data_IF_112546960224
#
_entry.id   IF_112546960224
#
_cell.length_a   1.000
_cell.length_b   1.000
_cell.length_c   1.000
_cell.angle_alpha   90.00
_cell.angle_beta   90.00
_cell.angle_gamma   90.00
#
_symmetry.space_group_name_H-M   'P 1'
#
loop_
_entity.id
_entity.type
_entity.pdbx_description
1 polymer ?
#
# COMPACT_ATOMS: atom_id res chain seq x y z
N UNK A 1 -38.72 18.27 24.33
CA UNK A 1 -39.26 16.86 23.62
C UNK A 1 -39.78 16.83 22.53
N UNK A 2 -38.32 16.91 21.54
CA UNK A 2 -38.74 16.73 20.27
C UNK A 2 -37.94 15.60 19.02
N UNK A 3 -37.12 14.69 19.44
CA UNK A 3 -36.16 14.08 19.04
C UNK A 3 -36.07 12.33 18.45
N UNK A 4 -38.03 11.95 18.36
CA UNK A 4 -38.13 10.48 18.71
C UNK A 4 -38.87 9.52 17.49
N UNK A 5 -39.65 11.38 15.79
CA UNK A 5 -39.99 10.72 15.19
C UNK A 5 -39.47 10.92 13.82
N UNK A 6 -37.76 10.53 13.79
CA UNK A 6 -37.80 10.81 12.23
C UNK A 6 -37.20 10.19 12.15
N UNK A 7 -37.09 8.81 12.49
CA UNK A 7 -36.44 6.67 12.57
C UNK A 7 -37.21 6.26 11.51
N UNK A 8 -38.80 6.28 11.56
CA UNK A 8 -39.64 5.37 11.33
C UNK A 8 -40.35 5.49 9.81
N UNK A 9 -40.13 6.95 8.93
CA UNK A 9 -40.41 7.32 7.37
C UNK A 9 -39.35 6.25 6.66
N UNK A 10 -37.80 6.26 7.07
CA UNK A 10 -36.84 6.29 6.31
C UNK A 10 -37.07 4.19 6.08
N UNK A 11 -36.68 3.88 6.76
CA UNK A 11 -37.44 2.06 6.80
C UNK A 11 -38.57 1.53 6.07
N UNK A 12 -39.55 2.10 5.95
CA UNK A 12 -40.44 1.39 4.96
C UNK A 12 -40.24 1.88 3.54
N UNK A 13 -39.08 2.42 2.99
CA UNK A 13 -38.92 2.88 1.57
C UNK A 13 -38.19 1.87 1.32
N UNK A 14 -37.12 0.86 1.76
CA UNK A 14 -36.08 0.26 1.66
C UNK A 14 -36.58 -1.30 1.02
N UNK A 15 -37.96 -1.67 1.90
CA UNK A 15 -38.37 -2.69 1.70
C UNK A 15 -39.52 -3.10 0.68
N UNK A 16 -39.99 -2.48 -0.25
CA UNK A 16 -40.96 -2.19 -1.10
C UNK A 16 -40.03 -2.56 -2.80
N UNK A 17 -38.84 -2.46 -2.68
CA UNK A 17 -37.74 -2.57 -4.11
C UNK A 17 -37.25 -3.55 -4.09
N UNK A 18 -37.82 -4.91 -3.01
CA UNK A 18 -36.97 -6.52 -3.17
C UNK A 18 -37.89 -7.45 -3.70
N UNK A 19 -39.34 -7.06 -4.00
CA UNK A 19 -40.10 -8.02 -4.17
C UNK A 19 -40.52 -8.04 -5.95
N UNK A 20 -40.45 -7.32 -6.71
CA UNK A 20 -40.67 -7.38 -8.67
C UNK A 20 -39.25 -7.66 -8.85
N UNK A 21 -39.37 -9.33 -9.46
CA UNK A 21 -39.15 -9.53 -10.61
C UNK A 21 -38.53 -11.03 -10.62
N UNK A 22 -39.30 -11.88 -10.49
CA UNK A 22 -39.48 -13.71 -10.34
C UNK A 22 -39.95 -13.91 -11.48
N UNK A 23 -40.16 -13.61 -12.75
CA UNK A 23 -41.36 -14.51 -13.65
C UNK A 23 -40.47 -13.88 -15.01
N UNK A 24 -39.47 -13.91 -15.13
CA UNK A 24 -39.04 -14.48 -16.89
C UNK A 24 -37.82 -15.31 -16.95
N UNK A 25 -38.09 -16.59 -16.62
CA UNK A 25 -37.24 -17.91 -16.80
C UNK A 25 -38.19 -18.84 -17.07
N UNK A 26 -38.74 -19.01 -18.20
CA UNK A 26 -39.17 -20.10 -19.22
C UNK A 26 -39.36 -19.81 -20.42
N UNK A 27 -38.51 -20.00 -21.58
CA UNK A 27 -38.08 -20.54 -22.89
C UNK A 27 -36.73 -20.85 -22.71
N UNK A 28 -36.72 -21.98 -22.79
CA UNK A 28 -36.33 -23.14 -23.29
C UNK A 28 -35.40 -22.80 -24.97
N UNK A 29 -34.58 -23.20 -24.68
CA UNK A 29 -33.33 -24.73 -24.67
C UNK A 29 -34.14 -25.04 -26.16
N UNK A 30 -33.46 -24.63 -27.54
CA UNK A 30 -32.65 -25.29 -28.64
C UNK A 30 -31.71 -24.39 -29.23
N UNK A 31 -30.84 -25.08 -29.26
CA UNK A 31 -29.66 -24.71 -29.75
C UNK A 31 -28.16 -24.99 -29.61
N UNK A 32 -28.18 -26.61 -28.83
CA UNK A 32 -26.78 -27.18 -28.20
C UNK A 32 -26.57 -28.04 -29.67
N UNK A 33 -26.39 -27.82 -30.39
CA UNK A 33 -25.00 -28.82 -30.84
C UNK A 33 -24.03 -28.20 -32.47
N UNK A 34 -22.54 -28.62 -32.07
CA UNK A 34 -21.57 -28.43 -32.63
C UNK A 34 -20.79 -26.98 -32.29
N UNK A 35 -20.37 -27.23 -31.16
CA UNK A 35 -18.60 -27.53 -30.68
C UNK A 35 -18.53 -27.84 -29.81
N UNK A 36 -17.83 -28.32 -29.27
CA UNK A 36 -16.92 -29.22 -28.06
C UNK A 36 -16.11 -28.44 -27.36
N UNK A 37 -17.03 -27.77 -26.03
CA UNK A 37 -16.53 -27.51 -24.88
C UNK A 37 -16.23 -28.30 -23.95
N UNK A 38 -15.85 -29.34 -23.57
CA UNK A 38 -15.42 -29.88 -22.58
C UNK A 38 -15.00 -29.23 -21.59
N UNK A 39 -15.79 -28.82 -20.22
CA UNK A 39 -15.90 -27.85 -18.89
C UNK A 39 -15.13 -29.35 -17.88
N UNK A 40 -14.08 -29.36 -17.90
CA UNK A 40 -13.45 -30.66 -17.17
C UNK A 40 -13.57 -29.98 -15.40
N UNK A 41 -13.95 -28.80 -15.39
CA UNK A 41 -13.33 -28.44 -14.05
C UNK A 41 -14.14 -27.28 -13.41
N UNK A 42 -15.43 -27.20 -14.39
CA UNK A 42 -16.71 -26.01 -13.67
C UNK A 42 -16.41 -24.44 -13.55
N UNK A 43 -15.29 -24.40 -14.33
CA UNK A 43 -14.75 -22.62 -14.14
C UNK A 43 -15.12 -22.38 -15.79
N UNK A 44 -15.25 -21.28 -15.78
CA UNK A 44 -15.61 -20.15 -17.26
C UNK A 44 -14.22 -20.29 -17.62
N UNK A 45 -13.60 -19.98 -19.17
CA UNK A 45 -12.32 -19.24 -19.65
C UNK A 45 -11.43 -20.74 -19.57
N UNK A 46 -11.46 -21.79 -19.21
CA UNK A 46 -10.22 -22.36 -19.51
C UNK A 46 -10.05 -22.63 -21.16
N UNK A 47 -9.84 -21.72 -21.74
CA UNK A 47 -9.31 -21.77 -23.34
C UNK A 47 -7.86 -21.74 -23.39
N UNK A 48 -7.26 -22.88 -23.68
CA UNK A 48 -6.09 -23.22 -24.16
C UNK A 48 -5.59 -21.68 -24.73
N UNK A 49 -4.72 -21.34 -24.73
CA UNK A 49 -3.94 -19.66 -24.90
C UNK A 49 -3.92 -20.58 -26.38
N UNK A 50 -4.29 -20.03 -27.07
CA UNK A 50 -4.42 -19.76 -28.88
C UNK A 50 -3.00 -20.07 -29.65
N UNK A 51 -2.53 -20.80 -30.19
CA UNK A 51 -1.49 -20.51 -30.56
C UNK A 51 -1.23 -18.86 -31.39
N UNK A 52 0.15 -18.41 -30.71
CA UNK A 52 0.44 -16.77 -31.32
C UNK A 52 0.88 -17.52 -32.49
N UNK A 53 0.16 -16.60 -33.15
CA UNK A 53 0.71 -16.96 -34.56
C UNK A 53 1.24 -15.39 -35.35
N UNK A 54 2.13 -15.74 -35.79
CA UNK A 54 2.91 -14.32 -36.78
C UNK A 54 2.70 -14.22 -37.98
N UNK A 55 1.73 -13.00 -37.98
CA UNK A 55 1.91 -12.29 -39.67
C UNK A 55 3.29 -12.71 -40.82
N UNK A 56 3.11 -13.41 -41.58
CA UNK A 56 4.35 -13.61 -42.65
C UNK A 56 4.64 -12.54 -43.29
N UNK A 57 3.97 -11.45 -43.79
CA UNK A 57 3.97 -10.68 -44.47
C UNK A 57 4.53 -8.93 -43.70
N UNK A 58 3.79 -8.84 -42.60
CA UNK A 58 4.10 -7.82 -41.64
C UNK A 58 5.17 -8.07 -40.34
N UNK A 59 5.34 -9.19 -40.17
CA UNK A 59 5.72 -9.60 -38.31
C UNK A 59 4.70 -9.28 -37.05
N UNK A 60 3.91 -8.90 -37.72
CA UNK A 60 3.01 -8.64 -35.91
C UNK A 60 2.43 -10.01 -35.72
N UNK A 61 2.18 -9.29 -34.18
CA UNK A 61 1.98 -10.92 -33.23
C UNK A 61 0.18 -10.65 -33.26
N UNK A 62 -0.43 -11.71 -33.97
CA UNK A 62 -2.12 -11.78 -33.58
C UNK A 62 -2.16 -12.66 -32.61
N UNK A 63 -2.89 -12.03 -31.81
CA UNK A 63 -3.73 -13.08 -30.57
C UNK A 63 -5.20 -13.45 -30.92
N UNK A 64 -5.28 -14.65 -31.12
CA UNK A 64 -6.95 -15.31 -31.35
C UNK A 64 -7.13 -15.11 -29.67
N UNK A 65 -8.53 -14.11 -29.78
CA UNK A 65 -9.20 -14.39 -28.43
C UNK A 65 -10.06 -15.93 -28.54
N UNK A 66 -10.77 -16.01 -26.93
CA UNK A 66 -11.39 -17.47 -27.06
C UNK A 66 -12.85 -16.79 -28.05
N UNK A 67 -13.29 -15.39 -27.77
CA UNK A 67 -14.46 -15.08 -28.61
C UNK A 67 -14.07 -15.07 -30.49
N UNK A 68 -13.63 -15.87 -30.86
CA UNK A 68 -13.09 -15.66 -32.42
C UNK A 68 -12.68 -14.60 -32.83
N UNK A 69 -12.56 -13.15 -32.29
CA UNK A 69 -12.05 -12.33 -32.51
C UNK A 69 -10.69 -12.01 -32.60
N UNK A 70 -9.69 -11.94 -33.64
CA UNK A 70 -8.19 -11.41 -33.56
C UNK A 70 -8.12 -10.32 -33.13
N UNK A 71 -7.14 -9.98 -32.23
CA UNK A 71 -6.38 -8.44 -32.07
C UNK A 71 -4.90 -8.70 -32.58
N UNK A 72 -4.82 -7.99 -33.21
CA UNK A 72 -3.00 -7.38 -33.31
C UNK A 72 -2.97 -6.50 -32.30
N UNK A 73 -1.50 -6.99 -31.90
CA UNK A 73 -0.98 -6.50 -30.58
C UNK A 73 -0.04 -5.70 -31.70
N UNK A 74 0.02 -3.92 -31.27
CA UNK A 74 1.18 -3.41 -31.54
C UNK A 74 2.70 -4.30 -31.24
N UNK A 75 3.71 -4.53 -32.40
CA UNK A 75 5.06 -4.96 -31.16
C UNK A 75 5.25 -3.60 -30.76
N UNK A 76 6.70 -3.66 -30.22
CA UNK A 76 7.40 -2.54 -29.60
C UNK A 76 8.76 -2.32 -30.72
N UNK A 77 8.97 -1.30 -31.03
CA UNK A 77 9.79 -1.26 -32.38
C UNK A 77 11.20 -1.97 -31.61
N UNK A 78 11.94 -1.92 -32.33
CA UNK A 78 13.69 -1.91 -32.16
C UNK A 78 13.72 -0.72 -31.37
N UNK A 79 13.76 0.71 -31.77
CA UNK A 79 14.45 1.39 -31.65
C UNK A 79 13.38 2.09 -29.99
N UNK A 80 12.10 1.66 -29.92
CA UNK A 80 11.61 1.93 -28.33
C UNK A 80 12.43 0.94 -27.82
N UNK A 81 12.86 -0.57 -27.41
CA UNK A 81 13.18 -0.99 -26.98
C UNK A 81 14.25 -0.83 -27.01
N UNK A 82 15.45 -0.26 -27.16
CA UNK A 82 16.58 -0.33 -26.65
C UNK A 82 16.82 1.48 -26.33
N UNK A 83 15.84 2.10 -26.77
CA UNK A 83 15.58 3.44 -25.99
C UNK A 83 14.81 3.23 -24.78
N UNK A 84 14.46 2.11 -24.33
CA UNK A 84 14.21 2.15 -22.82
C UNK A 84 15.41 1.04 -22.06
N UNK A 85 16.21 0.22 -22.82
CA UNK A 85 17.45 -0.63 -22.54
C UNK A 85 18.55 0.62 -21.80
N UNK A 86 18.26 1.89 -22.24
CA UNK A 86 19.50 3.02 -22.77
C UNK A 86 18.59 3.36 -21.02
N UNK A 87 17.43 4.26 -21.47
CA UNK A 87 17.15 4.35 -19.85
C UNK A 87 17.31 3.82 -18.39
N UNK A 88 16.73 2.76 -18.38
CA UNK A 88 16.76 1.70 -17.55
C UNK A 88 18.37 1.29 -17.06
N UNK A 89 19.28 1.19 -18.19
CA UNK A 89 20.72 0.91 -17.73
C UNK A 89 21.29 2.42 -17.24
N UNK A 90 21.51 3.36 -18.28
CA UNK A 90 22.54 4.08 -18.33
C UNK A 90 21.74 5.50 -17.50
N UNK A 91 20.75 5.58 -17.93
CA UNK A 91 19.95 6.77 -16.64
C UNK A 91 19.38 6.48 -15.50
N UNK A 92 18.56 5.61 -15.15
CA UNK A 92 17.88 5.78 -14.02
C UNK A 92 18.80 4.40 -12.89
N UNK A 93 19.89 4.14 -13.46
CA UNK A 93 20.91 2.59 -13.03
C UNK A 93 19.65 1.53 -12.49
N UNK A 94 19.03 1.14 -13.02
CA UNK A 94 17.48 0.40 -12.42
C UNK A 94 17.56 0.90 -11.12
N UNK A 95 16.85 -0.58 -10.83
CA UNK A 95 16.06 -0.47 -8.88
C UNK A 95 17.49 -0.72 -8.54
N UNK A 96 18.11 0.11 -7.45
CA UNK A 96 18.69 0.28 -6.43
C UNK A 96 18.64 -0.70 -5.52
N UNK A 97 19.64 -1.56 -5.23
CA UNK A 97 19.36 -2.47 -3.71
C UNK A 97 19.89 -1.51 -2.52
N UNK A 98 19.10 -1.38 -1.87
CA UNK A 98 19.61 -1.02 -0.37
C UNK A 98 20.40 -1.60 -0.18
N UNK A 99 21.14 -1.47 0.82
CA UNK A 99 22.53 -2.23 1.66
C UNK A 99 21.80 -2.68 2.93
N UNK A 100 22.10 -3.95 3.39
CA UNK A 100 21.88 -4.50 4.69
C UNK A 100 22.48 -3.22 6.21
N UNK A 101 21.45 -2.80 6.60
CA UNK A 101 22.01 -1.81 7.81
C UNK A 101 22.03 -0.41 7.55
N UNK A 102 21.66 -0.36 6.23
CA UNK A 102 21.55 1.34 5.16
C UNK A 102 21.13 2.21 6.43
N UNK A 103 19.98 2.19 7.14
CA UNK A 103 19.22 2.84 7.93
C UNK A 103 20.38 2.35 9.69
N UNK A 104 21.10 2.08 9.69
CA UNK A 104 21.95 2.05 11.23
C UNK A 104 23.00 3.00 11.14
N UNK A 105 23.68 3.67 10.14
CA UNK A 105 24.13 4.96 10.10
C UNK A 105 23.61 6.21 9.63
N UNK A 106 22.36 6.17 9.61
CA UNK A 106 21.91 7.27 9.15
C UNK A 106 21.60 8.00 10.75
N UNK A 107 22.06 9.02 10.73
CA UNK A 107 21.73 10.27 11.72
C UNK A 107 20.30 10.92 11.38
N UNK A 108 19.54 11.09 13.12
CA UNK A 108 18.29 11.29 13.00
C UNK A 108 18.49 13.09 12.32
N UNK A 109 19.27 13.52 12.51
CA UNK A 109 19.60 15.00 12.75
C UNK A 109 20.21 15.38 11.01
N UNK A 110 20.40 14.61 10.00
CA UNK A 110 20.64 14.45 8.91
C UNK A 110 19.13 13.96 7.80
N UNK A 111 18.62 13.21 8.68
CA UNK A 111 17.03 13.12 7.78
C UNK A 111 16.19 14.17 8.45
N UNK A 112 15.96 14.76 9.81
CA UNK A 112 15.11 16.74 9.86
C UNK A 112 15.67 17.10 8.47
N UNK A 113 17.03 17.18 8.70
CA UNK A 113 17.78 18.41 7.57
C UNK A 113 17.63 18.49 5.85
N UNK A 114 17.12 17.10 5.77
CA UNK A 114 17.34 16.72 3.80
C UNK A 114 15.27 17.23 3.68
N UNK A 115 14.78 17.49 4.82
CA UNK A 115 13.33 17.62 4.12
C UNK A 115 12.81 18.58 5.24
N UNK A 116 13.51 19.65 5.28
CA UNK A 116 12.58 20.97 5.78
C UNK A 116 10.71 21.25 6.21
N UNK A 117 10.60 20.67 4.47
CA UNK A 117 9.36 20.88 4.61
C UNK A 117 8.51 19.75 3.90
N UNK A 118 9.22 18.67 3.71
CA UNK A 118 8.18 17.46 2.80
C UNK A 118 7.93 16.25 4.39
N UNK A 119 7.16 16.46 5.25
CA UNK A 119 6.50 15.98 6.33
C UNK A 119 5.26 15.84 5.40
N UNK A 120 4.51 16.52 4.46
CA UNK A 120 3.63 15.69 3.89
C UNK A 120 3.42 14.78 3.30
N UNK A 121 4.67 13.98 3.21
CA UNK A 121 4.51 12.81 2.39
C UNK A 121 4.66 11.71 3.56
N UNK A 122 3.70 10.63 3.41
CA UNK A 122 3.73 9.51 3.87
C UNK A 122 4.66 8.88 4.29
N UNK A 123 5.49 8.46 2.99
CA UNK A 123 6.89 8.22 3.47
C UNK A 123 7.92 8.90 3.93
N UNK A 124 7.66 10.12 4.09
CA UNK A 124 9.28 10.83 4.81
C UNK A 124 8.53 10.29 6.15
N UNK A 125 7.14 10.83 6.90
CA UNK A 125 6.65 10.73 8.00
C UNK A 125 7.40 9.01 8.42
N UNK A 126 6.94 7.90 7.74
CA UNK A 126 6.95 6.45 7.65
C UNK A 126 8.29 6.62 8.18
N UNK A 127 9.51 6.92 7.28
CA UNK A 127 11.23 6.82 7.72
C UNK A 127 11.48 7.30 9.19
N UNK A 128 10.85 8.36 9.29
CA UNK A 128 11.37 9.05 10.26
C UNK A 128 10.42 8.17 12.24
N UNK A 129 9.28 8.00 11.91
CA UNK A 129 9.00 6.64 12.38
C UNK A 129 9.50 5.19 13.09
N UNK A 130 10.36 4.93 11.96
CA UNK A 130 10.81 4.11 12.03
C UNK A 130 12.61 4.33 12.65
N UNK A 131 12.91 5.35 12.45
CA UNK A 131 14.07 5.90 13.60
C UNK A 131 14.29 5.75 14.58
N UNK A 132 12.70 6.47 14.97
CA UNK A 132 12.38 6.46 16.40
C UNK A 132 12.35 5.06 17.21
N UNK A 133 11.35 3.92 16.27
CA UNK A 133 11.57 2.98 16.54
C UNK A 133 13.06 2.04 16.90
N UNK A 134 13.32 2.37 16.20
CA UNK A 134 15.09 2.04 15.58
C UNK A 134 16.08 2.63 17.28
N UNK A 135 15.72 3.66 17.38
CA UNK A 135 16.52 3.96 18.98
C UNK A 135 16.00 3.49 20.43
N UNK A 136 14.50 3.62 20.40
CA UNK A 136 13.82 2.77 21.55
C UNK A 136 13.86 1.34 21.06
N UNK A 137 14.40 0.13 20.67
CA UNK A 137 15.02 -0.83 20.37
C UNK A 137 15.88 -0.88 20.76
N UNK A 138 16.94 -0.13 20.45
CA UNK A 138 18.64 0.00 21.06
C UNK A 138 19.01 0.70 22.34
N UNK A 139 17.93 0.54 23.07
CA UNK A 139 17.37 1.13 24.18
C UNK A 139 18.06 2.54 24.05
N UNK A 140 18.65 3.56 23.26
CA UNK A 140 18.85 4.89 23.48
C UNK A 140 17.58 5.66 23.69
N UNK A 141 16.65 5.90 25.18
CA UNK A 141 15.98 5.83 25.46
C UNK A 141 15.87 7.71 25.28
N UNK A 142 16.78 8.69 25.61
CA UNK A 142 17.08 9.80 25.67
C UNK A 142 17.06 10.49 24.48
N UNK A 143 16.86 9.92 23.29
CA UNK A 143 17.01 10.49 22.03
C UNK A 143 16.13 10.17 21.40
N UNK A 144 15.25 8.62 21.74
CA UNK A 144 14.23 8.35 21.60
C UNK A 144 13.01 9.56 21.81
N UNK A 145 13.11 9.58 23.26
CA UNK A 145 12.28 10.73 23.82
C UNK A 145 12.20 12.21 22.92
N UNK A 146 13.26 12.55 22.67
CA UNK A 146 13.33 13.76 22.44
C UNK A 146 13.28 13.71 20.93
N UNK A 147 12.95 13.22 20.02
CA UNK A 147 13.24 13.28 18.48
C UNK A 147 11.77 12.87 18.08
N UNK A 148 10.90 11.93 19.35
CA UNK A 148 9.05 11.95 19.42
C UNK A 148 8.84 13.10 19.84
N UNK A 149 9.44 13.90 20.96
CA UNK A 149 8.89 15.01 20.91
C UNK A 149 8.89 15.93 19.52
N UNK A 150 9.70 16.01 19.04
CA UNK A 150 10.68 17.22 18.11
C UNK A 150 9.24 16.66 17.15
N UNK A 151 9.05 15.39 16.06
CA UNK A 151 8.03 15.16 15.02
C UNK A 151 7.16 15.15 15.69
N UNK A 152 6.26 15.14 16.81
CA UNK A 152 5.41 15.47 17.33
C UNK A 152 4.79 17.06 17.17
N UNK A 153 5.60 17.81 17.55
CA UNK A 153 5.76 19.37 17.23
C UNK A 153 5.47 19.55 15.73
N UNK A 154 6.12 19.02 15.14
CA UNK A 154 6.19 19.16 13.44
C UNK A 154 5.03 18.09 12.78
N UNK A 155 4.42 17.33 13.73
CA UNK A 155 2.73 16.77 12.61
C UNK A 155 1.99 17.52 13.24
N UNK A 156 1.80 18.25 14.28
CA UNK A 156 0.50 18.92 15.02
C UNK A 156 -0.06 19.80 13.76
N UNK A 157 0.73 20.62 12.98
CA UNK A 157 0.34 21.52 12.23
C UNK A 157 -0.73 20.98 10.96
N UNK A 158 0.20 19.36 10.73
CA UNK A 158 -0.13 18.82 9.63
C UNK A 158 -1.63 18.04 9.64
N UNK A 159 -2.35 17.77 10.76
CA UNK A 159 -3.04 16.99 11.64
C UNK A 159 -4.51 17.87 10.78
N UNK A 160 -4.69 17.56 9.88
CA UNK A 160 -6.19 18.17 8.91
C UNK A 160 -7.29 17.05 9.06
N UNK A 161 -8.21 17.32 9.99
CA UNK A 161 -8.98 16.17 10.29
C UNK A 161 -9.00 14.71 10.41
N UNK A 162 -7.84 14.72 11.72
CA UNK A 162 -7.44 13.38 12.43
C UNK A 162 -7.02 12.95 11.67
N UNK A 163 -6.14 12.99 10.10
CA UNK A 163 -5.58 12.46 9.52
C UNK A 163 -4.52 11.49 9.54
N UNK A 164 -3.81 12.32 10.69
CA UNK A 164 -2.21 11.83 10.82
C UNK A 164 -2.37 11.35 12.84
N UNK A 165 -3.76 11.10 12.92
CA UNK A 165 -4.05 10.95 14.31
C UNK A 165 -3.21 9.72 14.84
N UNK A 166 -3.41 8.52 14.39
CA UNK A 166 -2.68 7.28 14.87
C UNK A 166 -1.20 7.75 15.19
N UNK A 167 -0.19 8.54 13.62
CA UNK A 167 0.88 8.38 13.80
C UNK A 167 1.40 9.05 15.04
N UNK A 168 0.43 10.38 15.29
CA UNK A 168 1.21 10.98 16.59
C UNK A 168 0.90 10.42 17.80
N UNK A 169 -0.26 9.38 17.90
CA UNK A 169 -0.50 8.86 19.11
C UNK A 169 0.86 7.36 19.38
N UNK A 170 0.83 7.34 18.26
CA UNK A 170 2.39 6.25 18.38
C UNK A 170 3.12 6.78 18.92
N UNK A 171 3.91 7.60 18.12
CA UNK A 171 5.02 8.77 18.75
C UNK A 171 4.95 9.00 20.35
N UNK A 172 3.67 9.56 20.64
CA UNK A 172 3.13 10.18 22.08
C UNK A 172 3.38 8.66 23.04
N UNK A 173 3.10 7.56 22.50
CA UNK A 173 3.21 6.34 23.43
C UNK A 173 4.77 5.76 23.73
N UNK A 174 5.09 5.93 22.50
CA UNK A 174 6.62 5.61 22.41
C UNK A 174 7.37 6.92 23.26
N UNK A 175 7.45 7.76 23.36
CA UNK A 175 7.87 8.76 24.17
C UNK A 175 7.94 8.82 25.98
N UNK A 176 6.45 8.85 25.76
CA UNK A 176 5.99 8.08 26.98
C UNK A 176 6.90 6.76 27.57
N UNK A 177 6.79 5.66 27.23
CA UNK A 177 7.34 4.91 27.51
C UNK A 177 8.96 4.68 27.56
N UNK A 178 9.45 5.40 26.81
CA UNK A 178 11.00 5.79 26.73
C UNK A 178 11.25 6.74 27.95
N UNK A 179 10.32 7.32 28.25
CA UNK A 179 10.91 8.63 29.30
C UNK A 179 10.24 7.79 31.02
N UNK A 180 9.72 6.82 30.74
CA UNK A 180 9.66 5.85 31.74
C UNK A 180 10.68 4.92 31.95
N UNK A 181 11.44 4.44 30.82
CA UNK A 181 12.61 3.97 30.80
C UNK A 181 13.52 4.26 31.41
N UNK A 182 13.80 5.58 31.04
CA UNK A 182 15.05 6.52 31.87
C UNK A 182 15.11 6.41 32.96
N UNK A 183 13.98 7.03 33.64
CA UNK A 183 13.59 7.35 34.99
C UNK A 183 13.84 6.15 35.62
N UNK A 184 13.38 4.54 35.21
CA UNK A 184 13.65 3.28 35.99
C UNK A 184 15.43 3.41 36.14
N UNK A 185 16.07 3.50 35.12
CA UNK A 185 17.62 3.08 34.68
C UNK A 185 18.39 4.06 35.46
N UNK A 186 17.92 5.39 35.57
CA UNK A 186 18.69 6.35 36.84
C UNK A 186 17.88 5.72 38.15
N UNK A 187 17.05 5.63 38.41
CA UNK A 187 16.24 4.82 40.11
C UNK A 187 17.94 3.92 39.73
N UNK A 188 18.23 2.61 39.38
CA UNK A 188 19.06 1.37 38.94
C UNK A 188 20.53 1.64 39.44
N UNK A 189 20.99 3.28 38.69
CA UNK A 189 22.45 3.50 38.58
C UNK A 189 22.23 3.88 40.09
N UNK A 190 21.21 4.70 40.95
CA UNK A 190 21.47 5.34 42.34
C UNK A 190 21.38 4.11 43.01
N UNK A 191 21.11 3.22 42.88
CA UNK A 191 20.89 1.89 44.08
C UNK A 191 22.23 1.16 43.81
N UNK A 192 22.92 1.38 42.79
CA UNK A 192 24.16 0.17 42.15
C UNK A 192 25.51 1.35 42.95
N UNK A 193 25.33 2.72 42.88
CA UNK A 193 26.18 3.05 43.73
C UNK A 193 26.49 3.43 45.10
N UNK A 194 25.13 2.53 46.04
CA UNK A 194 24.84 2.74 47.75
C UNK A 194 25.36 1.81 48.22
N UNK A 195 26.02 0.95 47.21
CA UNK A 195 26.44 -0.50 47.72
C UNK A 195 28.20 -0.41 47.76
N UNK A 196 29.20 0.53 47.16
CA UNK A 196 30.60 0.72 47.45
C UNK A 196 31.12 1.28 48.05
#
# INVERSE_FOLDING_TARGET
MQYLRSLSSTLATIRSRIVGNMSELSAASSADDLSGYSRINGTKNQSITKPISLDENSGEVMVRKATGKMKVRKGQSDEEYQGQLYEYFQVENGPKRTEIGWMDNIDASELLMDCKDCFELKLTRQKLSDLCRRLYYRRDYAKCAELCDELIERYQPLNKKNKISREIQELETMAANSRRALQIDTLNQDFTNVHV
#
